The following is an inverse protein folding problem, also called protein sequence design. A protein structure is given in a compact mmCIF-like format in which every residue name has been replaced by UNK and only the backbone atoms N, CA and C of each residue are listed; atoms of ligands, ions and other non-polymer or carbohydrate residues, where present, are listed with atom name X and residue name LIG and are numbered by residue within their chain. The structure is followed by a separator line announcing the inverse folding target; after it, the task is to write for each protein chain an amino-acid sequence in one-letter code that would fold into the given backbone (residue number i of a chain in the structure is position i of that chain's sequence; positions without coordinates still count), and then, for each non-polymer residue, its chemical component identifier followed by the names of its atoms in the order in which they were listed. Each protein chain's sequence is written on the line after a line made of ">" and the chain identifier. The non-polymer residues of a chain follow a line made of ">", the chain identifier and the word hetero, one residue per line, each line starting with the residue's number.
data_IF_324743104262
#
_entry.id   IF_324743104262
#
_cell.length_a   1.000
_cell.length_b   1.000
_cell.length_c   1.000
_cell.angle_alpha   90.00
_cell.angle_beta   90.00
_cell.angle_gamma   90.00
#
_symmetry.space_group_name_H-M   'P 1'
#
loop_
_entity.id
_entity.type
_entity.pdbx_description
1 polymer ?
#
# COMPACT_ATOMS: atom_id res chain seq x y z
N UNK A 1 -38.42 9.47 12.98
CA UNK A 1 -38.21 9.15 11.83
C UNK A 1 -36.58 9.53 10.85
N UNK A 2 -35.43 9.43 10.92
CA UNK A 2 -34.66 9.53 9.92
C UNK A 2 -33.63 8.81 9.59
N UNK A 3 -34.34 8.34 8.53
CA UNK A 3 -33.78 7.29 7.95
C UNK A 3 -32.17 6.99 8.17
N UNK A 4 -31.52 5.45 8.47
CA UNK A 4 -30.42 5.24 8.78
C UNK A 4 -30.00 5.19 6.63
N UNK A 5 -28.80 5.30 6.59
CA UNK A 5 -28.19 4.99 5.16
C UNK A 5 -27.44 3.82 5.69
N UNK A 6 -27.83 2.87 5.22
CA UNK A 6 -27.01 1.91 5.08
C UNK A 6 -26.06 1.39 3.94
N UNK A 7 -24.93 1.50 3.84
CA UNK A 7 -24.13 1.51 2.97
C UNK A 7 -24.31 -0.03 2.21
N UNK A 8 -24.76 -0.02 0.82
CA UNK A 8 -25.08 -1.69 1.02
C UNK A 8 -23.58 -2.48 0.51
N UNK A 9 -22.41 -1.65 0.67
CA UNK A 9 -21.19 -2.43 0.10
C UNK A 9 -20.03 -2.62 1.43
N UNK A 10 -20.31 -3.25 2.53
CA UNK A 10 -19.31 -3.62 3.62
C UNK A 10 -20.05 -5.25 4.13
N UNK A 11 -20.40 -5.87 3.17
CA UNK A 11 -20.76 -7.03 3.67
C UNK A 11 -19.12 -7.52 4.54
N UNK A 12 -18.50 -7.83 5.04
CA UNK A 12 -17.22 -8.24 6.22
C UNK A 12 -17.79 -9.92 6.05
N UNK A 13 -17.35 -10.36 5.37
CA UNK A 13 -17.45 -11.73 5.27
C UNK A 13 -15.80 -12.11 6.16
N UNK A 14 -16.62 -12.38 7.07
CA UNK A 14 -15.42 -12.74 8.45
C UNK A 14 -14.72 -14.24 7.83
N UNK A 15 -13.52 -13.89 7.07
CA UNK A 15 -13.33 -14.62 6.27
C UNK A 15 -12.31 -15.18 7.08
N UNK A 16 -12.90 -16.61 7.95
CA UNK A 16 -12.47 -17.43 9.20
C UNK A 16 -10.87 -17.62 8.33
N UNK A 17 -9.69 -18.12 9.51
CA UNK A 17 -8.33 -18.68 8.60
C UNK A 17 -8.22 -19.43 7.71
N UNK A 18 -9.50 -20.30 7.75
CA UNK A 18 -9.71 -21.39 6.88
C UNK A 18 -10.13 -20.92 5.54
N UNK A 19 -11.00 -20.30 5.46
CA UNK A 19 -11.61 -19.68 4.32
C UNK A 19 -10.44 -18.99 3.29
N UNK A 20 -9.61 -17.67 4.55
CA UNK A 20 -8.77 -17.32 3.44
C UNK A 20 -7.45 -18.50 2.79
N UNK A 21 -7.35 -19.42 3.90
CA UNK A 21 -6.37 -20.13 2.97
C UNK A 21 -6.88 -21.16 2.20
N UNK A 22 -8.03 -21.40 2.29
CA UNK A 22 -8.32 -21.42 0.56
C UNK A 22 -8.33 -20.83 -0.53
N UNK A 23 -8.63 -19.39 -0.58
CA UNK A 23 -8.27 -18.30 -1.46
C UNK A 23 -6.87 -18.11 -1.94
N UNK A 24 -5.75 -18.53 -0.72
CA UNK A 24 -4.45 -18.77 -1.32
C UNK A 24 -4.24 -20.08 -2.00
N UNK A 25 -4.79 -21.15 -1.66
CA UNK A 25 -4.70 -22.29 -2.33
C UNK A 25 -5.15 -22.31 -3.76
N UNK A 26 -6.37 -22.02 -3.76
CA UNK A 26 -6.65 -21.77 -5.42
C UNK A 26 -6.08 -20.63 -6.31
N UNK A 27 -5.37 -19.55 -5.22
CA UNK A 27 -5.10 -18.86 -6.07
C UNK A 27 -3.81 -19.59 -6.75
N UNK A 28 -2.97 -19.99 -5.98
CA UNK A 28 -1.57 -20.66 -6.54
C UNK A 28 -1.95 -21.42 -7.38
N UNK A 29 -2.76 -22.50 -7.03
CA UNK A 29 -3.10 -23.27 -8.18
C UNK A 29 -3.58 -23.44 -9.75
N UNK A 30 -4.65 -21.98 -9.47
CA UNK A 30 -4.83 -21.28 -10.38
C UNK A 30 -3.69 -20.78 -11.42
N UNK A 31 -2.73 -19.89 -10.62
CA UNK A 31 -1.63 -19.24 -11.43
C UNK A 31 -0.21 -20.24 -11.98
N UNK A 32 -0.21 -21.38 -11.37
CA UNK A 32 0.65 -22.38 -11.57
C UNK A 32 -0.30 -22.94 -13.31
N UNK A 33 -1.46 -23.07 -13.02
CA UNK A 33 -1.81 -23.82 -14.10
C UNK A 33 -2.16 -22.85 -15.72
N UNK A 34 -2.03 -21.89 -15.18
CA UNK A 34 -1.92 -20.56 -16.14
C UNK A 34 -0.88 -20.49 -17.61
N UNK A 35 0.28 -20.43 -16.23
CA UNK A 35 1.50 -21.01 -16.80
C UNK A 35 2.28 -22.20 -17.06
N UNK A 36 1.49 -23.46 -16.89
CA UNK A 36 1.90 -24.21 -17.15
C UNK A 36 2.14 -24.79 -19.09
N UNK A 37 1.46 -24.16 -19.72
CA UNK A 37 2.12 -24.31 -21.20
C UNK A 37 2.44 -23.49 -21.74
N UNK A 38 3.33 -22.46 -21.43
CA UNK A 38 4.36 -21.28 -22.08
C UNK A 38 5.45 -21.71 -22.29
N UNK A 39 5.70 -22.82 -21.69
CA UNK A 39 7.13 -23.55 -22.13
C UNK A 39 8.46 -22.75 -21.55
N UNK A 40 8.69 -22.48 -20.35
CA UNK A 40 9.28 -21.36 -19.38
C UNK A 40 8.94 -22.73 -18.00
N UNK A 41 10.30 -22.36 -17.24
CA UNK A 41 10.30 -23.24 -16.09
C UNK A 41 9.77 -22.00 -15.40
N UNK A 42 9.13 -22.46 -13.96
CA UNK A 42 8.78 -21.54 -12.81
C UNK A 42 8.95 -21.79 -11.66
N UNK A 43 8.75 -20.55 -10.73
CA UNK A 43 9.18 -20.90 -9.57
C UNK A 43 7.95 -19.98 -8.55
N UNK A 44 7.04 -20.30 -7.89
CA UNK A 44 5.64 -19.52 -7.46
C UNK A 44 6.13 -19.27 -6.07
N UNK A 45 6.10 -18.17 -5.51
CA UNK A 45 6.09 -18.09 -3.93
C UNK A 45 4.99 -16.98 -3.51
N UNK A 46 4.85 -17.48 -2.13
CA UNK A 46 3.19 -16.74 -1.98
C UNK A 46 3.95 -15.25 -0.73
N UNK A 47 3.60 -14.37 -0.80
CA UNK A 47 3.56 -13.16 0.18
C UNK A 47 2.40 -12.69 0.67
N UNK A 48 1.70 -12.73 1.97
CA UNK A 48 0.91 -11.96 2.58
C UNK A 48 1.41 -11.33 3.99
N UNK A 49 1.16 -10.26 4.33
CA UNK A 49 1.41 -9.16 5.52
C UNK A 49 0.89 -10.05 6.86
N UNK A 50 -0.50 -10.77 6.80
CA UNK A 50 -0.91 -11.41 7.85
C UNK A 50 -0.42 -12.89 7.65
N UNK A 51 -0.75 -13.75 8.82
CA UNK A 51 -0.17 -14.89 8.87
C UNK A 51 -1.17 -16.33 9.20
N UNK A 52 -2.34 -15.29 10.22
CA UNK A 52 -3.53 -15.79 10.62
C UNK A 52 -3.73 -17.39 9.68
N UNK A 53 -3.59 -17.28 8.74
CA UNK A 53 -4.20 -18.54 7.99
C UNK A 53 -3.12 -19.30 7.22
N UNK A 54 -1.94 -19.34 7.63
CA UNK A 54 -0.84 -20.23 7.46
C UNK A 54 -1.43 -21.44 7.79
N UNK A 55 -1.46 -21.22 9.77
CA UNK A 55 -1.86 -22.78 9.91
C UNK A 55 -3.00 -23.51 9.70
N UNK A 56 -3.94 -22.88 8.94
CA UNK A 56 -5.18 -23.54 7.96
C UNK A 56 -4.41 -23.57 6.91
N UNK A 57 -3.94 -23.42 5.93
CA UNK A 57 -3.00 -23.62 4.59
C UNK A 57 -2.18 -25.21 5.37
N UNK A 58 -1.44 -25.03 6.12
CA UNK A 58 -0.42 -26.27 6.12
C UNK A 58 -1.63 -27.39 6.32
N UNK A 59 -3.00 -27.85 7.14
CA UNK A 59 -3.70 -28.54 7.81
C UNK A 59 -4.46 -28.82 5.83
N UNK A 60 -4.84 -27.75 5.17
CA UNK A 60 -5.27 -28.04 4.23
C UNK A 60 -4.35 -29.08 3.01
N UNK A 61 -3.17 -28.12 2.95
CA UNK A 61 -1.78 -28.82 1.85
C UNK A 61 -1.47 -30.45 2.34
N UNK A 62 -2.23 -30.81 3.99
CA UNK A 62 -2.05 -32.41 4.30
C UNK A 62 -2.94 -32.70 3.73
N UNK A 63 -4.43 -32.15 3.62
CA UNK A 63 -5.48 -33.16 3.86
C UNK A 63 -5.58 -33.43 2.04
N UNK A 64 -5.51 -32.05 1.05
CA UNK A 64 -5.47 -32.43 -0.05
C UNK A 64 -4.48 -32.80 -0.78
N UNK A 65 -3.67 -33.18 -0.53
CA UNK A 65 -2.00 -33.68 -1.13
C UNK A 65 -1.12 -32.22 -1.48
N UNK A 66 0.30 -32.14 -1.70
CA UNK A 66 0.69 -30.81 -1.72
C UNK A 66 0.55 -30.54 -3.18
N UNK A 67 0.98 -29.05 -3.17
CA UNK A 67 0.86 -28.25 -4.14
C UNK A 67 1.62 -28.68 -5.84
N UNK A 68 1.83 -27.89 -6.83
CA UNK A 68 2.87 -28.74 -7.75
C UNK A 68 3.60 -28.65 -7.31
N UNK A 69 5.39 -29.27 -7.91
CA UNK A 69 6.77 -28.84 -7.52
C UNK A 69 6.96 -26.81 -7.53
N UNK A 70 6.66 -26.58 -8.39
CA UNK A 70 6.64 -25.25 -8.68
C UNK A 70 6.67 -24.23 -7.91
N UNK A 71 5.55 -25.13 -6.91
CA UNK A 71 5.48 -24.21 -5.30
C UNK A 71 6.42 -24.78 -4.89
N UNK A 72 7.24 -23.03 -3.93
CA UNK A 72 8.71 -23.18 -3.32
C UNK A 72 7.67 -22.99 -1.81
N UNK A 73 7.18 -22.12 -1.31
CA UNK A 73 6.33 -21.55 -0.37
C UNK A 73 6.08 -20.63 -0.22
N UNK A 74 5.39 -20.30 1.37
CA UNK A 74 4.92 -18.98 1.93
C UNK A 74 5.96 -18.05 2.72
N UNK A 75 5.85 -16.69 2.61
CA UNK A 75 6.34 -16.22 4.05
C UNK A 75 5.72 -14.69 4.04
N UNK A 76 5.51 -14.21 5.49
CA UNK A 76 4.73 -12.99 5.54
C UNK A 76 5.50 -11.79 5.89
N UNK A 77 6.96 -12.11 5.51
CA UNK A 77 7.55 -10.71 5.29
C UNK A 77 8.39 -10.95 3.91
N UNK A 78 8.74 -9.53 3.24
CA UNK A 78 9.06 -9.62 1.77
C UNK A 78 10.39 -10.12 2.05
N UNK A 79 11.08 -9.07 2.68
CA UNK A 79 12.43 -9.53 2.98
C UNK A 79 12.49 -10.83 3.44
N UNK A 80 12.48 -11.34 4.21
CA UNK A 80 12.68 -12.98 4.06
C UNK A 80 12.22 -13.17 3.37
N UNK A 81 11.13 -13.71 1.89
CA UNK A 81 11.10 -14.08 1.18
C UNK A 81 11.68 -14.32 -0.27
N UNK A 82 12.34 -12.68 -0.14
CA UNK A 82 13.54 -12.61 -1.26
C UNK A 82 14.92 -13.08 -0.83
N UNK A 83 14.80 -12.87 0.38
CA UNK A 83 16.35 -13.78 1.16
C UNK A 83 16.23 -14.86 0.59
N UNK A 84 15.01 -15.76 0.61
CA UNK A 84 15.08 -16.85 0.43
C UNK A 84 14.60 -17.25 -1.19
N UNK A 85 14.48 -16.84 -1.95
CA UNK A 85 14.36 -16.60 -3.55
C UNK A 85 15.78 -16.86 -4.14
N UNK A 86 16.73 -15.55 -3.19
CA UNK A 86 17.97 -15.75 -3.51
C UNK A 86 18.47 -16.83 -3.42
N UNK A 87 18.25 -17.32 -2.22
CA UNK A 87 18.81 -18.94 -1.88
C UNK A 87 18.65 -19.77 -3.08
N UNK A 88 16.94 -19.79 -3.45
CA UNK A 88 16.69 -20.77 -4.15
C UNK A 88 17.34 -20.44 -6.03
N UNK A 89 17.33 -19.31 -6.14
CA UNK A 89 18.09 -18.96 -7.54
C UNK A 89 19.72 -19.18 -7.25
N UNK A 90 20.25 -18.97 -6.62
CA UNK A 90 21.91 -20.00 -6.38
C UNK A 90 21.70 -21.35 -6.53
N UNK A 91 20.87 -22.25 -5.45
CA UNK A 91 20.82 -23.69 -6.32
C UNK A 91 20.78 -23.76 -7.47
N UNK A 92 19.48 -23.14 -8.11
CA UNK A 92 19.30 -23.40 -9.25
C UNK A 92 20.24 -23.24 -10.11
N UNK A 93 20.63 -21.81 -10.19
CA UNK A 93 22.12 -21.54 -11.25
C UNK A 93 23.26 -22.28 -10.69
N UNK A 94 23.17 -23.17 -9.48
CA UNK A 94 24.30 -24.23 -9.45
C UNK A 94 24.30 -25.67 -10.16
N UNK A 95 22.87 -25.93 -9.90
CA UNK A 95 22.46 -27.02 -10.49
C UNK A 95 22.08 -27.17 -12.27
N UNK A 96 21.69 -26.30 -12.64
CA UNK A 96 21.42 -26.43 -14.05
C UNK A 96 22.06 -25.00 -15.01
N UNK A 97 23.36 -24.37 -14.01
CA UNK A 97 23.83 -23.98 -15.32
C UNK A 97 22.86 -22.08 -15.18
N UNK A 98 23.68 -21.71 -16.83
CA UNK A 98 22.40 -20.98 -17.54
C UNK A 98 21.38 -20.86 -17.28
N UNK A 99 20.32 -22.01 -17.53
CA UNK A 99 19.08 -22.73 -17.51
C UNK A 99 18.60 -22.09 -16.10
N UNK A 100 19.27 -22.40 -15.10
CA UNK A 100 18.69 -21.49 -13.74
C UNK A 100 18.63 -20.29 -13.72
N UNK A 101 19.25 -19.22 -14.44
CA UNK A 101 19.32 -18.09 -14.50
C UNK A 101 18.25 -17.41 -15.47
N UNK A 102 17.59 -18.26 -16.12
CA UNK A 102 16.57 -18.38 -17.26
C UNK A 102 14.60 -18.77 -16.35
N UNK A 103 14.85 -19.36 -15.32
CA UNK A 103 13.58 -19.31 -14.11
C UNK A 103 12.76 -18.58 -13.78
N UNK A 104 11.74 -17.96 -14.30
CA UNK A 104 10.54 -17.44 -13.30
C UNK A 104 10.30 -17.35 -12.21
N UNK A 105 10.76 -16.35 -11.67
CA UNK A 105 10.21 -16.14 -9.86
C UNK A 105 8.85 -15.57 -10.34
N UNK A 106 7.87 -15.82 -9.24
CA UNK A 106 6.52 -15.38 -9.09
C UNK A 106 6.27 -15.27 -7.74
N UNK A 107 5.65 -13.81 -7.35
CA UNK A 107 5.45 -13.16 -6.31
C UNK A 107 3.86 -13.35 -5.93
N UNK A 108 3.32 -14.23 -5.81
CA UNK A 108 1.71 -14.36 -5.43
C UNK A 108 1.07 -13.46 -4.34
N UNK A 109 0.20 -12.36 -4.49
CA UNK A 109 0.42 -11.82 -3.47
C UNK A 109 -1.32 -11.99 -3.50
N UNK A 110 -1.85 -13.21 -2.44
CA UNK A 110 -3.48 -13.49 -2.82
C UNK A 110 -4.17 -12.33 -1.48
N UNK A 111 -5.48 -11.98 -1.84
CA UNK A 111 -6.11 -11.30 -1.30
C UNK A 111 -7.73 -11.42 -1.54
N UNK A 112 -8.42 -11.51 -0.24
CA UNK A 112 -9.86 -11.39 -0.74
C UNK A 112 -10.30 -10.30 -0.56
N UNK A 113 -10.26 -8.82 -0.51
CA UNK A 113 -10.35 -7.70 0.09
C UNK A 113 -9.21 -6.83 -0.34
N UNK A 114 -9.29 -5.87 -0.48
CA UNK A 114 -8.48 -3.99 -0.58
C UNK A 114 -7.30 -4.25 -0.11
N UNK A 115 -6.17 -4.35 -0.76
CA UNK A 115 -4.92 -4.58 0.59
C UNK A 115 -3.64 -3.69 -0.37
N UNK A 116 -3.47 -2.73 0.48
CA UNK A 116 -2.74 -1.75 0.14
C UNK A 116 -1.28 -1.75 0.98
N UNK A 117 -0.22 -2.30 0.11
CA UNK A 117 1.54 -2.35 0.60
C UNK A 117 2.06 -1.18 0.32
N UNK A 118 2.04 0.45 1.40
CA UNK A 118 2.54 1.38 0.90
C UNK A 118 3.67 1.82 0.72
N UNK A 119 4.77 0.69 1.63
CA UNK A 119 6.19 0.54 2.00
C UNK A 119 6.69 0.95 0.50
N UNK A 120 7.63 1.50 -0.30
CA UNK A 120 8.76 1.15 -1.57
C UNK A 120 9.72 0.17 -1.35
N UNK A 121 9.41 -0.37 -2.19
CA UNK A 121 10.45 -1.14 -2.58
C UNK A 121 11.24 -1.64 -4.32
N UNK A 122 12.67 -1.89 -3.88
CA UNK A 122 13.28 -2.18 -4.68
C UNK A 122 13.71 -3.73 -4.87
N UNK A 123 13.58 -4.70 -5.68
CA UNK A 123 14.65 -6.12 -5.89
C UNK A 123 15.80 -5.93 -6.79
N UNK A 124 16.34 -6.79 -5.93
CA UNK A 124 17.98 -6.80 -6.71
C UNK A 124 17.78 -7.50 -8.50
N UNK A 125 18.87 -7.20 -8.76
CA UNK A 125 19.38 -8.42 -9.92
C UNK A 125 18.61 -9.44 -10.22
N UNK A 126 19.34 -10.37 -9.26
CA UNK A 126 19.76 -11.58 -9.33
C UNK A 126 18.09 -12.36 -9.08
N UNK A 127 17.56 -11.59 -8.34
CA UNK A 127 16.33 -12.03 -8.38
C UNK A 127 15.63 -12.09 -9.93
N UNK A 128 15.55 -11.45 -10.97
CA UNK A 128 15.04 -11.45 -12.40
C UNK A 128 15.55 -12.91 -13.12
N UNK A 129 14.67 -13.46 -13.88
CA UNK A 129 13.51 -13.04 -14.10
C UNK A 129 12.39 -12.92 -13.15
N UNK A 130 11.36 -11.87 -12.88
CA UNK A 130 10.59 -12.05 -11.42
C UNK A 130 9.19 -11.34 -12.15
N UNK A 131 8.20 -11.91 -11.83
CA UNK A 131 7.07 -11.14 -11.73
C UNK A 131 6.26 -11.07 -10.32
N UNK A 132 5.17 -10.21 -9.84
CA UNK A 132 4.40 -9.72 -9.12
C UNK A 132 3.06 -9.94 -9.24
N UNK A 133 2.01 -11.15 -8.96
CA UNK A 133 0.86 -10.96 -9.13
C UNK A 133 -0.36 -11.02 -7.99
N UNK A 134 -1.23 -10.31 -8.74
CA UNK A 134 -2.48 -10.13 -7.60
C UNK A 134 -3.26 -10.62 -8.09
N UNK A 135 -4.65 -10.61 -7.53
CA UNK A 135 -5.83 -11.24 -7.69
C UNK A 135 -6.70 -10.30 -8.12
N UNK A 136 -7.63 -10.21 -9.22
CA UNK A 136 -8.68 -9.01 -9.36
C UNK A 136 -9.94 -9.48 -9.53
N UNK A 137 -11.19 -8.54 -8.93
CA UNK A 137 -12.45 -8.86 -8.78
C UNK A 137 -13.24 -8.14 -9.78
N UNK A 138 -14.38 -8.52 -10.89
CA UNK A 138 -14.72 -7.55 -11.52
C UNK A 138 -13.95 -6.54 -12.30
N UNK A 139 -12.74 -6.93 -13.17
CA UNK A 139 -11.61 -6.19 -13.53
C UNK A 139 -11.13 -5.24 -12.60
N UNK A 140 -10.88 -5.45 -11.57
CA UNK A 140 -10.58 -4.27 -10.69
C UNK A 140 -9.52 -4.77 -9.94
N UNK A 141 -8.03 -4.68 -9.58
CA UNK A 141 -7.41 -5.02 -9.49
C UNK A 141 -7.46 -4.83 -7.58
N UNK A 142 -7.15 -5.99 -6.64
CA UNK A 142 -7.13 -6.08 -5.53
C UNK A 142 -5.84 -5.78 -4.41
N UNK A 143 -4.86 -5.66 -5.08
CA UNK A 143 -3.59 -5.67 -4.52
C UNK A 143 -3.07 -3.88 -4.77
N UNK A 144 -2.62 -2.81 -4.06
CA UNK A 144 -1.73 -2.32 -4.60
C UNK A 144 -0.34 -1.71 -3.99
N UNK A 145 0.68 -1.74 -4.14
CA UNK A 145 2.35 -1.84 -4.50
C UNK A 145 2.50 -0.27 -4.75
N UNK A 146 3.48 0.16 -4.07
CA UNK A 146 4.36 1.29 -4.07
C UNK A 146 5.36 0.36 -4.87
N UNK A 147 5.69 1.01 -6.29
CA UNK A 147 7.14 0.17 -6.39
C UNK A 147 7.58 1.28 -7.54
N UNK A 148 9.31 1.60 -7.27
CA UNK A 148 10.24 2.12 -8.06
C UNK A 148 9.91 2.02 -9.44
N UNK A 149 9.54 3.13 -10.52
CA UNK A 149 8.85 3.56 -11.63
C UNK A 149 9.55 2.55 -12.29
N UNK A 150 11.19 1.84 -12.55
CA UNK A 150 11.62 0.72 -13.33
C UNK A 150 11.35 -0.47 -12.92
N UNK A 151 10.48 -0.83 -12.00
CA UNK A 151 9.89 -2.24 -11.48
C UNK A 151 8.35 -2.30 -11.85
N UNK A 152 8.03 -1.07 -12.60
CA UNK A 152 6.33 -1.22 -12.81
C UNK A 152 6.32 -2.26 -13.77
N UNK A 153 7.20 -2.66 -14.70
CA UNK A 153 6.95 -4.08 -15.66
C UNK A 153 6.89 -5.55 -14.84
N UNK A 154 7.11 -5.46 -13.46
CA UNK A 154 6.94 -6.11 -13.06
C UNK A 154 5.73 -6.45 -12.33
N UNK A 155 4.92 -5.43 -12.43
CA UNK A 155 3.35 -5.94 -11.61
C UNK A 155 2.17 -6.44 -12.87
N UNK A 156 1.64 -7.76 -12.50
CA UNK A 156 0.37 -7.93 -13.35
C UNK A 156 -0.74 -8.22 -12.35
N UNK A 157 -1.63 -7.57 -12.84
CA UNK A 157 -2.86 -7.61 -11.82
C UNK A 157 -3.09 -6.69 -10.71
N UNK A 158 -1.57 -5.87 -10.19
CA UNK A 158 -1.14 -5.08 -9.07
C UNK A 158 -1.23 -3.87 -9.73
N UNK A 159 -2.40 -2.97 -9.00
CA UNK A 159 -2.33 -1.44 -8.87
C UNK A 159 -0.67 -1.06 -8.55
N UNK A 160 -0.36 0.42 -9.12
CA UNK A 160 0.80 1.17 -8.52
C UNK A 160 -0.10 1.98 -7.53
N UNK A 161 0.52 2.14 -6.28
CA UNK A 161 0.57 3.23 -5.31
C UNK A 161 1.22 4.29 -6.00
N UNK A 162 0.30 5.96 -6.37
CA UNK A 162 1.16 6.84 -7.00
C UNK A 162 1.97 7.47 -5.53
N UNK A 163 3.00 7.73 -6.15
CA UNK A 163 3.49 8.33 -5.50
C UNK A 163 2.89 9.82 -4.97
N UNK A 164 3.37 10.10 -3.58
CA UNK A 164 2.74 11.14 -2.75
C UNK A 164 3.64 12.47 -3.68
N UNK A 165 2.50 13.46 -4.32
CA UNK A 165 2.44 14.14 -5.31
C UNK A 165 2.83 15.81 -4.29
N UNK A 166 4.52 15.90 -4.39
CA UNK A 166 4.58 17.09 -3.27
C UNK A 166 3.71 18.27 -3.40
N UNK A 167 3.60 18.68 -4.63
CA UNK A 167 3.22 20.21 -5.41
C UNK A 167 1.89 20.04 -5.23
N UNK A 168 0.80 18.58 -5.39
CA UNK A 168 -0.25 18.83 -5.36
C UNK A 168 -0.49 19.02 -3.89
N UNK A 169 -0.17 18.24 -2.82
CA UNK A 169 -0.40 18.78 -1.80
C UNK A 169 0.06 20.50 -1.58
N UNK A 170 1.05 20.47 -1.65
CA UNK A 170 1.52 21.94 -0.85
C UNK A 170 0.42 23.08 -1.77
N UNK A 171 0.01 22.60 -3.16
CA UNK A 171 -1.04 24.03 -3.78
C UNK A 171 -2.31 23.52 -2.88
N UNK A 172 -2.61 22.48 -2.75
CA UNK A 172 -3.78 22.16 -1.54
C UNK A 172 -3.82 22.67 -0.19
N UNK A 173 -3.33 22.21 0.27
CA UNK A 173 -2.78 23.07 1.53
C UNK A 173 -2.59 24.89 1.89
N UNK A 174 -1.25 25.30 0.44
CA UNK A 174 -1.67 26.70 0.57
C UNK A 174 -3.15 27.40 0.02
N UNK A 175 -3.98 26.32 -0.50
CA UNK A 175 -5.51 26.95 -0.70
C UNK A 175 -5.71 26.96 0.39
N UNK A 176 -5.87 26.43 1.30
CA UNK A 176 -6.14 25.86 2.05
C UNK A 176 -6.40 27.46 3.21
N UNK A 177 -5.09 27.47 3.70
CA UNK A 177 -4.53 28.63 4.07
C UNK A 177 -4.88 29.80 3.56
N UNK A 178 -4.73 29.94 2.39
CA UNK A 178 -5.62 31.21 2.11
C UNK A 178 -6.82 31.46 2.02
N UNK A 179 -7.83 30.18 2.22
CA UNK A 179 -9.29 30.13 2.21
C UNK A 179 -9.46 30.62 3.65
N UNK A 180 -8.77 30.23 4.88
CA UNK A 180 -9.14 30.19 6.08
C UNK A 180 -8.22 32.11 6.24
N UNK A 181 -7.63 32.62 5.98
CA UNK A 181 -7.46 34.04 5.98
C UNK A 181 -8.20 34.80 5.66
N UNK A 182 -8.76 34.59 4.29
CA UNK A 182 -9.87 35.61 3.73
C UNK A 182 -11.13 35.48 4.13
N UNK A 183 -11.58 34.26 4.65
CA UNK A 183 -12.40 34.48 5.48
C UNK A 183 -13.05 34.16 6.89
N UNK A 184 -11.66 33.81 7.51
CA UNK A 184 -11.51 34.13 9.00
C UNK A 184 -11.67 35.43 9.76
N UNK A 185 -10.40 36.19 8.76
CA UNK A 185 -10.08 37.49 9.29
C UNK A 185 -11.77 38.32 9.48
N UNK A 186 -12.34 38.37 8.38
CA UNK A 186 -13.24 39.12 8.33
C UNK A 186 -14.38 38.93 9.32
N UNK A 187 -14.64 37.81 9.32
CA UNK A 187 -15.70 36.97 10.46
C UNK A 187 -14.87 37.74 11.81
N UNK A 188 -13.86 37.13 12.05
CA UNK A 188 -13.26 37.38 13.38
C UNK A 188 -13.11 38.91 13.81
N UNK A 189 -13.10 40.19 12.87
CA UNK A 189 -13.35 41.07 13.16
C UNK A 189 -14.60 41.57 12.89
N UNK A 190 -15.65 40.90 12.63
CA UNK A 190 -16.92 41.56 13.03
C UNK A 190 -17.99 40.52 14.47
N UNK A 191 -17.07 39.75 14.95
CA UNK A 191 -17.31 39.14 15.95
C UNK A 191 -16.75 39.99 17.35
N UNK A 192 -15.66 40.87 17.24
CA UNK A 192 -14.88 41.38 17.66
C UNK A 192 -16.02 42.66 18.12
N UNK A 193 -16.34 43.17 16.85
CA UNK A 193 -17.10 44.40 16.98
C UNK A 193 -18.75 43.89 17.29
N UNK A 194 -19.18 43.07 17.45
CA UNK A 194 -20.27 42.88 18.08
C UNK A 194 -20.41 41.88 19.23
N UNK A 195 -19.14 41.51 19.86
CA UNK A 195 -19.14 41.68 21.76
C UNK A 195 -18.32 42.53 22.20
N UNK A 196 -17.50 43.49 21.29
CA UNK A 196 -16.83 44.45 22.02
C UNK A 196 -18.00 45.56 22.03
N UNK A 197 -17.97 46.86 23.52
CA UNK A 197 -18.76 47.84 23.34
C UNK A 197 -17.90 48.91 22.41
N UNK A 198 -19.11 49.71 21.73
CA UNK A 198 -18.42 50.62 20.89
C UNK A 198 -17.58 51.16 21.19
N UNK A 199 -17.14 51.17 22.34
CA UNK A 199 -15.37 52.51 22.97
C UNK A 199 -14.50 51.32 22.77
N UNK A 200 -14.54 50.13 22.52
CA UNK A 200 -13.09 48.69 22.54
C UNK A 200 -11.87 49.77 20.97
N UNK A 201 -10.80 50.21 21.93
CA UNK A 201 -10.06 51.00 20.57
C UNK A 201 -9.50 50.25 19.89
N UNK A 202 -9.52 50.75 18.35
CA UNK A 202 -9.22 50.00 17.25
C UNK A 202 -7.76 48.93 17.12
N UNK A 203 -6.80 49.61 18.63
CA UNK A 203 -5.65 48.75 18.49
C UNK A 203 -5.71 47.32 18.93
N UNK A 204 -7.10 47.56 20.39
CA UNK A 204 -7.01 46.07 20.95
C UNK A 204 -7.51 45.33 19.39
N UNK A 205 -8.58 45.74 18.83
CA UNK A 205 -8.99 44.46 17.86
C UNK A 205 -7.82 43.97 17.35
N UNK A 206 -6.70 45.04 16.66
CA UNK A 206 -5.96 44.77 15.37
C UNK A 206 -5.11 43.65 16.53
N UNK A 207 -4.73 43.69 17.69
CA UNK A 207 -3.33 43.12 18.25
C UNK A 207 -4.13 41.37 18.38
N UNK A 208 -5.57 41.40 18.82
CA UNK A 208 -6.23 39.73 19.24
C UNK A 208 -6.57 39.34 17.55
N UNK A 209 -6.07 40.17 16.84
CA UNK A 209 -5.89 39.41 15.30
C UNK A 209 -5.21 39.17 14.48
N UNK A 210 -3.45 40.21 15.34
CA UNK A 210 -2.32 39.65 15.01
C UNK A 210 -2.19 38.64 15.82
N UNK A 211 -2.38 38.60 17.08
CA UNK A 211 -1.97 37.11 17.91
C UNK A 211 -3.04 35.98 17.39
N UNK A 212 -4.41 36.28 16.80
CA UNK A 212 -4.95 35.06 16.58
C UNK A 212 -4.48 34.53 15.10
N UNK A 213 -4.03 34.76 14.01
CA UNK A 213 -3.11 35.18 12.80
C UNK A 213 -1.61 34.23 13.28
N UNK A 214 -0.97 34.45 14.54
CA UNK A 214 0.06 34.24 14.42
C UNK A 214 0.14 32.84 15.36
N UNK A 215 -0.71 32.51 16.01
CA UNK A 215 -1.44 30.97 16.72
C UNK A 215 -1.87 30.11 15.00
N UNK A 216 -2.60 30.59 14.52
CA UNK A 216 -3.38 29.93 12.99
C UNK A 216 -1.74 29.66 11.88
N UNK A 217 -0.79 30.52 12.08
CA UNK A 217 0.44 30.69 11.08
C UNK A 217 0.99 29.18 11.85
N UNK A 218 1.57 29.53 13.00
CA UNK A 218 2.32 28.00 13.88
C UNK A 218 1.19 26.88 13.69
N UNK A 219 0.07 26.76 13.64
CA UNK A 219 -0.78 25.89 13.97
C UNK A 219 -0.39 25.46 12.13
N UNK A 220 -0.67 26.20 11.25
CA UNK A 220 -0.75 25.65 9.78
C UNK A 220 1.02 25.06 9.41
N UNK A 221 2.14 25.99 9.90
CA UNK A 221 3.22 25.35 9.82
C UNK A 221 3.41 23.99 10.29
N UNK A 222 3.04 23.76 11.74
CA UNK A 222 2.99 22.53 12.66
C UNK A 222 2.18 21.62 12.24
N UNK A 223 0.85 21.92 11.56
CA UNK A 223 -0.25 20.77 10.63
C UNK A 223 0.96 20.74 9.25
N UNK A 224 1.85 21.35 8.57
CA UNK A 224 2.49 21.59 7.24
C UNK A 224 3.55 20.81 7.39
N UNK A 225 4.08 20.74 8.99
CA UNK A 225 5.30 20.12 9.42
C UNK A 225 5.03 18.16 9.22
N UNK A 226 3.90 18.09 10.00
CA UNK A 226 3.48 16.54 10.20
C UNK A 226 3.17 16.32 9.14
N UNK A 227 2.52 17.09 8.10
CA UNK A 227 2.26 16.47 6.20
C UNK A 227 3.31 15.94 6.15
N UNK A 228 4.21 16.95 6.31
CA UNK A 228 5.83 16.64 5.81
C UNK A 228 6.32 15.76 6.32
N UNK A 229 6.33 15.12 7.73
CA UNK A 229 6.91 13.97 8.12
C UNK A 229 6.24 12.58 7.70
N UNK A 230 4.80 13.13 7.37
CA UNK A 230 4.24 11.60 6.93
C UNK A 230 3.81 11.51 5.21
N UNK A 231 4.39 12.65 3.76
CA UNK A 231 4.61 12.73 3.01
C UNK A 231 5.50 12.81 2.04
N UNK A 232 7.04 13.40 2.91
CA UNK A 232 8.43 13.56 2.78
C UNK A 232 8.96 12.69 3.22
N UNK A 233 8.38 11.27 3.82
CA UNK A 233 9.22 10.00 4.14
C UNK A 233 9.43 9.67 2.76
N UNK A 234 10.69 9.83 1.92
CA UNK A 234 11.87 9.67 1.39
C UNK A 234 12.07 8.60 1.96
N UNK A 235 11.37 7.38 2.21
CA UNK A 235 11.31 5.97 2.35
C UNK A 235 12.42 5.51 1.49
N UNK A 236 13.72 5.33 1.49
CA UNK A 236 14.64 4.33 0.80
C UNK A 236 14.56 3.86 0.60
N UNK A 237 13.71 3.38 -0.89
CA UNK A 237 13.05 2.08 -1.26
C UNK A 237 13.96 0.55 -0.04
N UNK A 238 13.32 0.01 0.36
CA UNK A 238 14.18 -1.28 0.95
C UNK A 238 14.40 -1.95 -0.31
N UNK A 239 15.96 -2.62 -0.23
CA UNK A 239 16.69 -2.95 -1.05
C UNK A 239 16.72 -4.67 -1.00
N UNK A 240 15.15 -5.62 -1.62
CA UNK A 240 15.03 -6.62 -1.45
C UNK A 240 15.94 -7.41 -1.84
N UNK A 241 16.31 -8.28 -0.72
CA UNK A 241 17.86 -9.10 -1.31
C UNK A 241 18.92 -9.31 -0.76
#
# INVERSE_FOLDING_TARGET
>A
MVAGMNDPFIVMTDCSSLGFARVVWDFVTLKISEYRNDGSDHCFFVFHPDNAWMGAFMRLERAEGQLPHEFIGVAHDLIVLCRWMLCVRVALVQEMGDAGKKIRFHILIPSSEPLVIPRPFSFIDALYPLTLEGPTRRGQTLVWLRVVPESAGLLKDIGAVPSPCNVGAERKACAAVCIMWIVVSPVLLMVCQLLCSPRTPVYMALSLTTVFHGLALVATLWFKREMRDYYLQEEVPAVLG
#
